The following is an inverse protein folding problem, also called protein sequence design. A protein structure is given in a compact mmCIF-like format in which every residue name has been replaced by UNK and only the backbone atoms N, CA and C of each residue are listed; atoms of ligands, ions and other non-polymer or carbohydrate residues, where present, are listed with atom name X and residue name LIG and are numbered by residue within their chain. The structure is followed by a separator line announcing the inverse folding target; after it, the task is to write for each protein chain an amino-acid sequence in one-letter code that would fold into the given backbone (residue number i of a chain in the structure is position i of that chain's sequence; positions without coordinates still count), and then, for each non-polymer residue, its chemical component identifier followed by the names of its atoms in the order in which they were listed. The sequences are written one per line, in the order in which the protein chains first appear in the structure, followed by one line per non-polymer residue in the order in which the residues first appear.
data_IF_812687338875
#
_entry.id   IF_812687338875
#
_cell.length_a   1.000
_cell.length_b   1.000
_cell.length_c   1.000
_cell.angle_alpha   90.00
_cell.angle_beta   90.00
_cell.angle_gamma   90.00
#
_symmetry.space_group_name_H-M   'P 1'
#
loop_
_entity.id
_entity.type
_entity.pdbx_description
1 polymer ?
#
# COMPACT_ATOMS: atom_id res chain seq x y z
N UNK A 1 9.85 24.50 -5.10
CA UNK A 1 9.96 23.11 -6.65
C UNK A 1 11.01 22.04 -5.60
N UNK A 2 11.08 21.07 -5.05
CA UNK A 2 12.08 20.26 -4.49
C UNK A 2 12.20 19.24 -5.79
N UNK A 3 13.29 19.37 -6.19
CA UNK A 3 13.77 18.33 -7.45
C UNK A 3 14.38 17.36 -7.13
N UNK A 4 14.66 16.78 -6.57
CA UNK A 4 15.70 15.66 -5.76
C UNK A 4 15.17 14.66 -4.91
N UNK A 5 14.06 14.40 -4.81
CA UNK A 5 13.15 13.30 -4.38
C UNK A 5 13.71 12.10 -5.02
N UNK A 6 14.07 11.08 -4.19
CA UNK A 6 14.27 9.32 -5.15
C UNK A 6 13.33 9.05 -5.81
N UNK A 7 12.23 9.29 -5.73
CA UNK A 7 10.93 9.20 -6.74
C UNK A 7 11.22 9.93 -8.49
N UNK A 8 12.31 11.50 -8.50
CA UNK A 8 11.71 12.12 -9.54
C UNK A 8 13.68 11.26 -10.15
N UNK A 9 14.24 10.81 -9.29
CA UNK A 9 15.82 10.22 -9.78
C UNK A 9 16.04 9.10 -10.54
N UNK A 10 14.13 8.37 -10.15
CA UNK A 10 14.63 6.56 -11.13
C UNK A 10 13.51 6.07 -11.15
N UNK A 11 13.19 6.16 -9.90
CA UNK A 11 11.88 5.16 -8.79
C UNK A 11 10.65 5.54 -9.47
N UNK A 12 10.46 6.82 -10.22
CA UNK A 12 8.95 6.90 -11.08
C UNK A 12 9.16 6.32 -12.50
N UNK A 13 9.79 6.16 -13.01
CA UNK A 13 10.52 5.39 -14.22
C UNK A 13 10.17 4.18 -14.08
N UNK A 14 10.70 3.22 -13.22
CA UNK A 14 10.46 1.78 -12.61
C UNK A 14 9.06 2.19 -12.48
N UNK A 15 8.68 2.61 -10.68
CA UNK A 15 7.07 2.45 -11.00
C UNK A 15 5.94 2.64 -12.31
N UNK A 16 6.30 3.52 -13.20
CA UNK A 16 5.76 4.03 -14.48
C UNK A 16 5.92 2.00 -15.28
N UNK A 17 7.05 1.67 -15.85
CA UNK A 17 7.33 0.39 -16.28
C UNK A 17 6.73 -0.73 -15.46
N UNK A 18 6.44 -0.45 -14.30
CA UNK A 18 5.93 -1.72 -13.56
C UNK A 18 4.21 -1.53 -13.51
N UNK A 19 3.52 -0.74 -13.75
CA UNK A 19 2.68 -0.12 -14.08
C UNK A 19 2.27 -0.57 -15.41
N UNK A 20 3.08 -0.45 -16.66
CA UNK A 20 2.36 -1.23 -17.51
C UNK A 20 2.54 -2.25 -17.91
N UNK A 21 3.23 -3.30 -17.01
CA UNK A 21 3.88 -4.64 -17.05
C UNK A 21 2.35 -5.00 -16.77
N UNK A 22 1.35 -4.38 -15.94
CA UNK A 22 -0.24 -5.35 -15.96
C UNK A 22 -0.86 -4.91 -16.95
N UNK A 23 -1.19 -4.46 -17.69
CA UNK A 23 -1.66 -4.46 -19.20
C UNK A 23 -0.78 -5.25 -19.70
N UNK A 24 -0.09 -6.09 -19.88
CA UNK A 24 0.35 -7.40 -20.51
C UNK A 24 -0.32 -8.47 -19.68
N UNK A 25 -0.41 -8.63 -18.67
CA UNK A 25 -0.98 -9.71 -17.66
C UNK A 25 -2.53 -9.76 -18.05
N UNK A 26 -3.34 -8.76 -18.43
CA UNK A 26 -4.60 -8.88 -19.70
C UNK A 26 -4.45 -9.86 -20.61
N UNK A 27 -3.49 -9.84 -21.10
CA UNK A 27 -3.10 -10.70 -22.31
C UNK A 27 -3.34 -12.12 -22.50
N UNK A 28 -2.67 -12.77 -21.59
CA UNK A 28 -2.99 -13.71 -20.60
C UNK A 28 -4.28 -14.24 -20.25
N UNK A 29 -4.93 -13.63 -19.49
CA UNK A 29 -6.87 -13.67 -19.82
C UNK A 29 -7.20 -13.81 -20.94
N UNK A 30 -7.08 -12.95 -21.74
CA UNK A 30 -7.47 -12.86 -23.73
C UNK A 30 -6.76 -14.15 -24.35
N UNK A 31 -5.71 -14.64 -24.28
CA UNK A 31 -5.59 -15.66 -24.79
C UNK A 31 -6.04 -16.78 -24.00
N UNK A 32 -6.22 -16.95 -22.96
CA UNK A 32 -7.00 -17.94 -22.14
C UNK A 32 -8.75 -17.99 -22.80
N UNK A 33 -9.23 -16.83 -23.13
CA UNK A 33 -10.70 -17.00 -23.43
C UNK A 33 -10.50 -16.90 -25.16
N UNK A 34 -9.53 -16.49 -25.70
CA UNK A 34 -9.64 -16.78 -27.26
C UNK A 34 -9.41 -18.45 -27.56
N UNK A 35 -8.81 -19.39 -26.56
CA UNK A 35 -8.53 -20.72 -26.16
C UNK A 35 -10.19 -21.28 -25.99
N UNK A 36 -11.06 -20.46 -25.90
CA UNK A 36 -12.55 -21.15 -25.19
C UNK A 36 -12.27 -21.76 -23.85
N UNK A 37 -11.70 -21.25 -23.19
CA UNK A 37 -11.95 -21.48 -21.74
C UNK A 37 -12.11 -20.18 -20.73
N UNK A 38 -13.29 -20.42 -20.06
CA UNK A 38 -13.95 -19.46 -19.13
C UNK A 38 -12.75 -18.71 -18.17
N UNK A 39 -12.86 -17.48 -18.16
CA UNK A 39 -11.85 -16.99 -17.22
C UNK A 39 -12.22 -16.86 -16.08
N UNK A 40 -11.59 -17.15 -15.28
CA UNK A 40 -12.04 -17.56 -13.58
C UNK A 40 -12.55 -16.01 -13.45
N UNK A 41 -13.26 -16.14 -12.37
CA UNK A 41 -14.17 -14.22 -12.15
C UNK A 41 -12.54 -14.04 -11.09
N UNK A 42 -11.84 -15.07 -10.18
CA UNK A 42 -11.07 -14.56 -9.79
C UNK A 42 -9.94 -13.83 -10.62
N UNK A 43 -9.50 -14.17 -11.67
CA UNK A 43 -8.34 -13.67 -12.10
C UNK A 43 -8.78 -11.92 -13.05
N UNK A 44 -10.23 -12.05 -13.36
CA UNK A 44 -10.60 -10.52 -13.66
C UNK A 44 -10.70 -9.41 -12.02
N UNK A 45 -10.86 -10.14 -10.70
CA UNK A 45 -11.21 -9.22 -9.88
C UNK A 45 -9.20 -9.16 -9.55
N UNK A 46 -8.65 -10.37 -9.51
CA UNK A 46 -7.33 -9.32 -9.27
C UNK A 46 -6.37 -8.59 -10.30
N UNK A 47 -6.67 -9.02 -11.98
CA UNK A 47 -6.17 -8.40 -12.67
C UNK A 47 -6.51 -6.79 -12.56
N UNK A 48 -8.60 -6.67 -12.38
CA UNK A 48 -8.59 -5.42 -12.43
C UNK A 48 -8.68 -4.59 -11.29
N UNK A 49 -8.68 -4.98 -10.40
CA UNK A 49 -8.19 -4.83 -8.92
C UNK A 49 -6.44 -3.98 -8.48
N UNK A 50 -5.19 -4.86 -8.98
CA UNK A 50 -3.75 -4.64 -9.30
C UNK A 50 -4.02 -4.00 -10.17
N UNK A 51 -4.73 -3.25 -11.36
CA UNK A 51 -4.12 -2.61 -11.75
C UNK A 51 -4.58 -0.95 -11.45
N UNK A 52 -5.84 -0.99 -10.70
CA UNK A 52 -6.32 0.54 -9.46
C UNK A 52 -5.55 0.80 -9.21
N UNK A 53 -5.17 -0.38 -7.96
CA UNK A 53 -3.84 0.34 -7.23
C UNK A 53 -2.23 0.41 -7.81
N UNK A 54 -2.16 -0.15 -8.50
CA UNK A 54 -0.69 0.15 -9.11
C UNK A 54 -0.91 1.98 -10.06
N UNK A 55 -1.96 2.02 -10.46
CA UNK A 55 -2.28 3.40 -10.83
C UNK A 55 -2.16 4.65 -10.16
N UNK A 56 -2.90 4.12 -8.34
CA UNK A 56 -2.93 5.19 -7.56
C UNK A 56 -1.52 5.14 -6.65
N UNK A 57 -0.44 4.04 -6.98
CA UNK A 57 0.90 4.09 -6.68
C UNK A 57 1.62 5.16 -7.09
N UNK A 58 1.48 4.81 -9.20
CA UNK A 58 2.12 5.62 -9.38
C UNK A 58 1.52 7.63 -9.48
N UNK A 59 0.25 7.68 -9.44
CA UNK A 59 0.06 9.23 -9.32
C UNK A 59 -0.01 9.50 -7.91
N UNK A 60 -0.02 8.86 -7.08
CA UNK A 60 0.34 9.50 -5.84
C UNK A 60 1.98 9.73 -5.14
N UNK A 61 2.96 9.38 -6.07
CA UNK A 61 4.16 8.79 -5.58
C UNK A 61 4.13 8.05 -4.83
N UNK A 62 3.86 7.09 -4.10
CA UNK A 62 3.45 6.20 -2.86
C UNK A 62 4.61 5.11 -2.63
N UNK A 63 5.69 4.96 -2.16
CA UNK A 63 6.93 3.91 -1.97
C UNK A 63 6.17 3.05 -1.46
N UNK A 64 5.25 2.75 -0.61
CA UNK A 64 4.53 1.90 -0.18
C UNK A 64 4.08 0.66 -0.93
N UNK A 65 3.56 1.54 -1.96
CA UNK A 65 2.77 0.72 -3.51
C UNK A 65 4.04 -0.16 -3.87
N UNK A 66 5.18 0.80 -3.91
CA UNK A 66 6.54 0.01 -4.94
C UNK A 66 6.86 -1.14 -4.68
N UNK A 67 7.00 -0.95 -3.39
CA UNK A 67 7.74 -2.35 -2.03
C UNK A 67 6.33 -3.42 -2.64
N UNK A 68 5.05 -3.15 -2.81
CA UNK A 68 4.02 -4.34 -2.97
C UNK A 68 4.24 -4.81 -4.85
N UNK A 69 4.69 -3.93 -5.44
CA UNK A 69 4.81 -4.05 -6.90
C UNK A 69 6.36 -4.72 -7.18
N UNK A 70 6.88 -4.57 -6.34
CA UNK A 70 8.28 -5.48 -6.70
C UNK A 70 8.03 -6.91 -6.10
N UNK A 71 7.85 -6.97 -4.65
CA UNK A 71 7.20 -8.54 -3.70
C UNK A 71 6.05 -9.44 -5.13
N UNK A 72 5.37 -8.47 -5.92
CA UNK A 72 4.24 -9.45 -6.61
C UNK A 72 5.53 -9.66 -8.04
N UNK A 73 6.06 -8.88 -8.65
CA UNK A 73 6.94 -9.30 -9.78
C UNK A 73 7.50 -10.06 -9.44
N UNK A 74 8.21 -10.46 -7.97
CA UNK A 74 9.16 -11.73 -7.48
C UNK A 74 8.02 -13.03 -7.51
N UNK A 75 7.07 -12.92 -7.15
CA UNK A 75 6.28 -14.31 -6.48
C UNK A 75 5.32 -14.55 -8.45
N UNK A 76 5.25 -13.21 -8.92
CA UNK A 76 4.97 -13.75 -10.75
C UNK A 76 6.23 -14.31 -11.61
N UNK A 77 6.98 -13.65 -11.18
CA UNK A 77 8.24 -14.43 -12.02
C UNK A 77 8.35 -16.14 -11.98
N UNK A 78 8.15 -16.45 -10.03
CA UNK A 78 8.24 -17.43 -10.05
C UNK A 78 6.67 -18.65 -10.77
N UNK A 79 5.62 -18.04 -10.50
CA UNK A 79 4.33 -18.64 -10.96
C UNK A 79 4.22 -18.94 -12.65
N UNK A 80 5.21 -18.15 -13.00
CA UNK A 80 5.15 -17.94 -15.24
C UNK A 80 5.89 -18.66 -15.40
N UNK A 81 7.27 -19.11 -14.16
CA UNK A 81 8.13 -19.64 -14.56
C UNK A 81 7.41 -21.21 -14.53
N UNK A 82 6.60 -21.77 -13.27
CA UNK A 82 5.55 -23.07 -13.04
C UNK A 82 4.86 -23.06 -14.59
N UNK A 83 4.11 -22.23 -15.28
CA UNK A 83 3.57 -22.34 -16.22
C UNK A 83 4.66 -22.63 -17.48
N UNK A 84 5.94 -22.02 -17.61
CA UNK A 84 6.93 -21.99 -18.36
C UNK A 84 7.11 -23.91 -18.55
N UNK A 85 7.14 -24.16 -17.53
CA UNK A 85 7.64 -25.39 -17.20
C UNK A 85 6.40 -26.63 -17.43
N UNK A 86 5.48 -26.21 -17.38
CA UNK A 86 4.38 -26.65 -17.55
C UNK A 86 3.85 -26.75 -19.07
N UNK A 87 4.14 -25.99 -19.97
CA UNK A 87 3.93 -25.62 -21.73
C UNK A 87 5.05 -26.52 -22.15
N UNK A 88 5.94 -26.79 -21.15
CA UNK A 88 7.21 -27.61 -21.66
C UNK A 88 6.99 -28.87 -21.71
N UNK A 89 5.75 -29.82 -21.54
CA UNK A 89 5.63 -31.01 -21.06
C UNK A 89 6.62 -31.53 -19.97
N UNK A 90 7.29 -30.82 -18.90
CA UNK A 90 7.49 -31.31 -17.90
C UNK A 90 6.95 -31.88 -16.45
N UNK A 91 7.25 -32.82 -16.56
CA UNK A 91 5.69 -32.93 -15.04
C UNK A 91 6.42 -32.35 -13.51
N UNK A 92 5.25 -31.73 -13.65
CA UNK A 92 6.14 -30.89 -12.33
C UNK A 92 5.02 -31.07 -11.28
N UNK A 93 5.66 -31.80 -10.15
CA UNK A 93 4.91 -32.09 -8.92
C UNK A 93 4.02 -31.29 -8.10
N UNK A 94 2.62 -31.86 -7.94
CA UNK A 94 1.81 -31.30 -7.57
C UNK A 94 1.93 -30.43 -5.98
N UNK A 95 2.96 -31.14 -5.14
CA UNK A 95 3.40 -30.07 -4.18
C UNK A 95 4.04 -28.55 -4.61
N UNK A 96 4.52 -28.51 -5.77
CA UNK A 96 5.14 -27.42 -6.59
C UNK A 96 4.19 -25.99 -6.69
N UNK A 97 2.87 -27.20 -6.99
CA UNK A 97 1.49 -26.08 -7.19
C UNK A 97 0.90 -25.49 -6.19
N UNK A 98 0.74 -26.37 -4.97
CA UNK A 98 0.54 -25.99 -3.42
C UNK A 98 1.43 -25.10 -3.02
N UNK A 99 2.92 -25.03 -3.10
CA UNK A 99 3.76 -24.01 -2.75
C UNK A 99 3.64 -22.95 -3.02
N UNK A 100 3.34 -22.57 -4.71
CA UNK A 100 3.15 -21.30 -5.29
C UNK A 100 2.20 -20.50 -4.80
N UNK A 101 0.76 -21.23 -4.58
CA UNK A 101 -0.44 -20.73 -3.89
C UNK A 101 -0.25 -20.35 -2.53
N UNK A 102 0.66 -20.81 -1.77
CA UNK A 102 0.92 -20.87 -0.51
C UNK A 102 2.01 -19.46 -0.05
N UNK A 103 2.67 -18.83 -1.11
CA UNK A 103 3.56 -18.18 -1.73
C UNK A 103 3.15 -16.86 -1.70
N UNK A 104 2.06 -16.83 -2.61
CA UNK A 104 1.08 -15.97 -3.25
C UNK A 104 0.27 -15.36 -2.00
N UNK A 105 -0.35 -16.33 -1.32
CA UNK A 105 -1.14 -16.31 -0.01
C UNK A 105 -0.05 -15.29 1.15
N UNK A 106 1.12 -15.65 1.41
CA UNK A 106 2.60 -15.18 2.50
C UNK A 106 2.40 -13.48 1.53
N UNK A 107 2.56 -13.90 0.36
CA UNK A 107 2.58 -12.10 -0.57
C UNK A 107 1.56 -11.09 -0.14
N UNK A 108 0.38 -11.67 -0.02
CA UNK A 108 -1.04 -10.77 0.45
C UNK A 108 -0.65 -10.68 1.82
N UNK A 109 -0.22 -11.18 2.55
CA UNK A 109 -0.64 -11.00 3.70
C UNK A 109 0.51 -9.88 4.26
N UNK A 110 1.92 -10.59 3.62
CA UNK A 110 2.89 -9.42 4.10
C UNK A 110 1.99 -8.21 3.49
N UNK A 111 1.58 -7.72 2.02
CA UNK A 111 1.17 -6.81 1.60
C UNK A 111 0.47 -5.91 2.43
N UNK A 112 -0.60 -6.54 3.16
CA UNK A 112 -1.53 -6.25 4.25
C UNK A 112 -1.13 -5.45 5.28
N UNK A 113 -0.07 -6.42 5.96
CA UNK A 113 0.81 -5.72 6.98
C UNK A 113 1.19 -4.96 7.04
N UNK A 114 1.96 -4.54 5.70
CA UNK A 114 3.14 -3.51 5.45
C UNK A 114 1.94 -2.43 5.28
N UNK A 115 1.00 -2.40 4.52
CA UNK A 115 -0.06 -1.36 4.20
C UNK A 115 -0.46 -0.68 5.36
N UNK A 116 -1.37 -1.92 6.40
CA UNK A 116 -1.65 -1.37 7.86
C UNK A 116 -0.17 -0.81 8.52
N UNK A 117 1.15 -1.20 8.93
CA UNK A 117 1.87 -0.83 8.96
C UNK A 117 2.10 0.95 8.75
N UNK A 118 2.14 1.39 7.52
CA UNK A 118 2.95 2.57 6.70
C UNK A 118 1.09 3.70 7.27
N UNK A 119 0.22 3.01 7.51
CA UNK A 119 -0.78 3.60 7.81
C UNK A 119 -1.12 4.38 9.58
N UNK A 120 -0.72 3.34 10.36
CA UNK A 120 -0.30 3.05 12.48
C UNK A 120 0.77 3.89 12.09
N UNK A 121 2.02 3.61 11.59
CA UNK A 121 3.58 4.51 11.76
C UNK A 121 3.00 5.72 11.88
N UNK A 122 3.23 6.28 13.28
CA UNK A 122 3.48 7.49 14.09
C UNK A 122 4.73 7.54 14.92
N UNK A 123 5.56 8.24 14.44
CA UNK A 123 6.52 8.61 14.83
C UNK A 123 6.67 9.95 15.76
N UNK A 124 7.14 9.63 16.89
CA UNK A 124 7.45 11.29 17.55
C UNK A 124 8.94 11.84 17.67
N UNK A 125 8.82 12.89 16.76
CA UNK A 125 9.53 13.59 16.47
C UNK A 125 9.93 14.35 17.65
N UNK A 126 11.10 14.48 18.43
CA UNK A 126 11.92 15.06 19.76
C UNK A 126 12.56 16.17 18.42
N UNK A 127 11.89 18.09 18.24
CA UNK A 127 12.31 18.56 17.83
C UNK A 127 13.17 19.46 18.61
N UNK A 128 14.41 19.97 18.14
CA UNK A 128 14.76 20.82 19.76
C UNK A 128 14.14 22.42 19.16
N UNK A 129 13.60 23.15 19.90
CA UNK A 129 12.80 24.33 19.70
C UNK A 129 14.86 25.27 19.55
N UNK A 130 14.62 25.63 17.80
CA UNK A 130 15.15 26.66 17.10
C UNK A 130 14.27 28.00 17.26
N UNK A 131 14.56 29.06 17.90
CA UNK A 131 13.89 30.10 18.46
C UNK A 131 14.77 31.16 16.98
N UNK A 132 13.31 31.09 16.12
CA UNK A 132 13.99 31.83 14.71
C UNK A 132 12.76 32.79 15.10
N UNK A 133 13.33 34.10 15.51
CA UNK A 133 12.44 35.04 15.82
C UNK A 133 12.51 35.64 14.77
N UNK A 134 11.73 34.98 13.59
CA UNK A 134 10.94 35.62 12.08
C UNK A 134 9.83 36.33 12.35
N UNK A 135 9.48 37.38 12.37
CA UNK A 135 8.32 38.16 12.31
C UNK A 135 8.32 38.31 11.04
N UNK A 136 7.06 37.75 10.49
CA UNK A 136 6.92 37.48 9.38
C UNK A 136 5.35 36.74 9.11
N UNK A 137 4.49 38.62 8.87
CA UNK A 137 3.35 38.41 8.13
C UNK A 137 2.08 37.25 7.65
N UNK A 138 1.42 37.24 9.18
CA UNK A 138 -0.02 36.82 8.89
C UNK A 138 -0.24 37.09 6.95
N UNK A 139 -0.82 36.02 6.45
CA UNK A 139 -1.04 35.04 5.15
C UNK A 139 -2.08 34.16 5.33
N UNK A 140 -3.33 34.61 5.76
CA UNK A 140 -4.35 33.51 5.87
C UNK A 140 -5.73 33.98 5.99
N UNK A 141 -6.26 35.04 4.82
CA UNK A 141 -7.41 35.74 4.98
C UNK A 141 -8.50 34.51 4.56
N UNK A 142 -9.44 34.53 5.38
CA UNK A 142 -10.60 34.01 5.42
C UNK A 142 -11.31 32.77 4.75
N UNK A 143 -12.16 32.30 4.82
CA UNK A 143 -13.72 32.34 4.73
C UNK A 143 -14.96 31.21 5.65
N UNK A 144 -15.38 32.23 6.32
CA UNK A 144 -16.83 31.86 6.94
C UNK A 144 -16.95 31.01 8.22
N UNK A 145 -17.79 31.49 9.25
CA UNK A 145 -18.91 31.85 9.41
C UNK A 145 -19.32 32.38 10.66
N UNK A 146 -20.33 33.38 10.83
CA UNK A 146 -20.72 34.45 12.08
C UNK A 146 -21.69 33.48 12.84
N UNK A 147 -21.66 33.08 13.77
CA UNK A 147 -22.58 33.75 15.01
C UNK A 147 -23.06 33.23 16.15
N UNK A 148 -23.18 34.08 17.33
CA UNK A 148 -23.50 33.57 18.55
C UNK A 148 -22.91 33.84 20.00
N UNK A 149 -23.39 34.53 20.94
CA UNK A 149 -23.05 34.94 21.81
C UNK A 149 -22.69 34.20 23.07
N UNK A 150 -21.85 34.09 24.20
CA UNK A 150 -22.10 34.35 25.49
C UNK A 150 -20.79 34.29 26.40
N UNK A 151 -20.64 34.54 27.42
CA UNK A 151 -19.60 34.77 28.29
C UNK A 151 -19.27 33.88 29.09
N UNK A 152 -17.61 33.74 29.89
CA UNK A 152 -17.80 33.60 31.25
C UNK A 152 -16.28 33.59 31.82
N UNK A 153 -15.49 34.16 32.43
CA UNK A 153 -14.39 34.53 33.22
C UNK A 153 -12.65 34.01 33.04
N UNK A 154 -12.27 35.22 33.69
CA UNK A 154 -10.97 34.87 34.11
C UNK A 154 -10.35 33.73 35.25
N UNK A 155 -9.02 33.34 35.62
CA UNK A 155 -8.15 34.58 35.36
C UNK A 155 -6.24 34.09 34.99
N UNK A 156 -5.75 35.14 34.99
CA UNK A 156 -4.41 35.15 34.68
C UNK A 156 -3.46 34.27 35.83
N UNK A 157 -2.50 33.53 35.69
CA UNK A 157 -1.42 33.58 36.47
C UNK A 157 0.10 34.09 36.15
N UNK A 158 0.77 34.90 36.17
CA UNK A 158 1.97 35.68 36.19
C UNK A 158 2.63 35.45 37.53
N UNK A 159 3.87 34.93 37.62
CA UNK A 159 5.14 34.68 38.52
C UNK A 159 6.07 33.51 37.53
N UNK A 160 6.89 32.74 37.62
CA UNK A 160 7.97 33.71 38.21
C UNK A 160 9.37 32.95 37.43
N UNK A 161 10.04 33.70 37.09
CA UNK A 161 11.64 33.05 36.43
C UNK A 161 12.11 32.09 37.81
N UNK A 162 12.05 30.35 37.17
CA UNK A 162 12.71 29.58 37.95
C UNK A 162 13.49 28.39 36.80
N UNK A 163 14.85 28.51 36.67
CA UNK A 163 15.53 27.23 36.54
C UNK A 163 15.21 26.79 35.00
N UNK A 164 16.24 26.67 34.05
CA UNK A 164 16.32 26.12 32.58
C UNK A 164 16.02 24.49 32.88
N UNK A 165 14.93 24.26 32.40
CA UNK A 165 14.89 22.52 32.02
C UNK A 165 14.32 22.25 30.80
N UNK A 166 15.26 22.17 29.80
CA UNK A 166 14.62 22.24 28.41
C UNK A 166 13.79 20.93 28.16
N UNK A 167 12.33 21.06 28.21
CA UNK A 167 11.28 19.89 28.60
C UNK A 167 11.50 19.88 26.11
N UNK A 168 11.80 18.88 25.65
CA UNK A 168 11.51 18.91 24.69
C UNK A 168 10.50 18.44 24.06
N UNK A 169 9.88 19.29 23.16
CA UNK A 169 8.15 19.11 22.84
C UNK A 169 8.04 18.16 21.76
N UNK A 170 7.58 16.73 22.24
CA UNK A 170 6.99 16.08 21.33
C UNK A 170 5.91 16.05 20.46
N UNK A 171 6.26 16.41 19.28
CA UNK A 171 5.36 16.47 18.48
C UNK A 171 5.06 15.07 17.34
N UNK A 172 3.92 14.55 17.59
CA UNK A 172 3.78 13.31 16.91
C UNK A 172 3.26 13.39 15.44
N UNK A 173 3.67 13.63 14.51
CA UNK A 173 4.35 13.69 13.04
C UNK A 173 3.27 12.54 12.30
N UNK A 174 2.33 12.25 12.38
CA UNK A 174 1.82 11.26 11.05
C UNK A 174 2.87 10.91 10.19
N UNK A 175 3.01 9.97 9.61
CA UNK A 175 3.93 9.36 8.79
C UNK A 175 3.34 10.42 7.37
N UNK A 176 2.84 10.39 7.19
CA UNK A 176 1.58 10.62 5.66
C UNK A 176 1.29 11.80 5.92
N UNK A 177 1.41 13.00 5.67
CA UNK A 177 1.00 14.46 5.42
C UNK A 177 0.18 14.53 4.42
N UNK A 178 0.03 13.72 3.39
CA UNK A 178 -0.14 13.85 1.80
C UNK A 178 -1.70 13.32 2.11
N UNK A 179 -2.68 13.39 2.02
CA UNK A 179 -4.01 13.08 1.47
C UNK A 179 -3.58 12.19 0.22
N UNK A 180 -2.97 12.12 -0.95
CA UNK A 180 -3.10 11.03 -1.93
C UNK A 180 -2.21 10.14 -1.66
N UNK A 181 -1.31 10.12 -0.97
CA UNK A 181 -0.43 8.79 -0.37
C UNK A 181 -1.20 7.79 0.80
N UNK A 182 -1.62 8.59 1.39
CA UNK A 182 -3.14 8.05 2.53
C UNK A 182 -4.21 7.49 1.76
N UNK A 183 -4.68 7.38 0.75
CA UNK A 183 -5.73 7.23 -0.26
C UNK A 183 -4.96 5.65 -1.07
N UNK A 184 -4.14 6.26 -1.37
CA UNK A 184 -3.30 4.92 -2.33
C UNK A 184 -2.93 3.65 -1.59
N UNK A 185 -2.56 3.78 -0.38
CA UNK A 185 -2.37 3.05 0.90
C UNK A 185 -4.09 2.38 1.20
N UNK A 186 -4.84 3.53 1.49
CA UNK A 186 -6.43 2.67 1.66
C UNK A 186 -6.80 1.90 0.64
N UNK A 187 -7.06 2.55 -0.18
CA UNK A 187 -7.25 1.62 -1.89
C UNK A 187 -6.52 0.65 -1.98
N UNK A 188 -4.85 0.36 -1.44
CA UNK A 188 -4.62 -1.01 -1.87
C UNK A 188 -4.90 -2.08 -0.46
N UNK A 189 -4.67 -1.78 0.75
CA UNK A 189 -6.02 -2.40 1.86
C UNK A 189 -7.25 -2.83 1.52
N UNK A 190 -8.06 -1.87 1.01
CA UNK A 190 -8.94 -2.38 0.81
C UNK A 190 -9.71 -3.51 -0.28
N UNK A 191 -8.23 -3.34 -1.05
CA UNK A 191 -8.19 -4.60 -2.32
C UNK A 191 -7.91 -5.77 -2.15
N UNK A 192 -6.95 -5.61 -1.13
CA UNK A 192 -5.90 -6.75 -0.76
C UNK A 192 -6.77 -7.63 0.54
N UNK A 193 -7.70 -7.21 1.06
CA UNK A 193 -8.42 -7.80 2.22
C UNK A 193 -8.91 -9.04 1.77
N UNK A 194 -10.27 -8.67 0.73
CA UNK A 194 -11.06 -9.76 -0.52
C UNK A 194 -10.53 -10.65 -0.62
N UNK A 195 -9.13 -10.12 -1.63
CA UNK A 195 -8.70 -11.26 -2.44
C UNK A 195 -7.79 -12.23 -1.38
N UNK A 196 -7.13 -11.55 -0.44
CA UNK A 196 -6.18 -12.91 0.09
C UNK A 196 -7.53 -13.87 0.98
N UNK A 197 -8.86 -13.79 1.32
CA UNK A 197 -9.57 -14.12 1.56
C UNK A 197 -9.93 -14.95 0.87
N UNK A 198 -10.09 -14.44 -0.51
CA UNK A 198 -10.57 -15.35 -1.79
C UNK A 198 -9.59 -16.77 -2.17
N UNK A 199 -8.17 -15.84 -1.93
CA UNK A 199 -7.28 -17.35 -2.53
C UNK A 199 -7.17 -18.17 -1.09
N UNK A 200 -7.22 -17.50 0.30
CA UNK A 200 -7.20 -18.80 1.66
C UNK A 200 -8.84 -19.49 1.22
N UNK A 201 -9.78 -19.05 1.16
CA UNK A 201 -10.96 -20.34 0.69
C UNK A 201 -10.75 -21.28 -0.49
N UNK A 202 -9.99 -20.53 -1.71
CA UNK A 202 -9.48 -21.58 -2.53
C UNK A 202 -8.46 -22.15 -1.96
N UNK A 203 -7.57 -21.77 -0.95
CA UNK A 203 -6.80 -23.21 -0.84
C UNK A 203 -6.98 -23.89 -0.11
N UNK A 204 -7.81 -23.78 1.07
CA UNK A 204 -8.25 -24.81 2.07
C UNK A 204 -9.60 -26.08 1.21
N UNK A 205 -10.34 -25.28 0.24
CA UNK A 205 -11.04 -26.17 -0.60
C UNK A 205 -10.03 -27.13 -1.56
N UNK A 206 -9.21 -26.41 -2.17
CA UNK A 206 -8.35 -27.24 -2.78
C UNK A 206 -7.23 -28.59 -2.48
N UNK A 207 -6.67 -27.72 -1.04
CA UNK A 207 -5.34 -28.96 -0.60
C UNK A 207 -5.67 -29.89 0.63
N UNK A 208 -7.07 -29.06 1.39
CA UNK A 208 -7.30 -29.52 2.72
C UNK A 208 -8.52 -30.31 2.73
N UNK A 209 -9.73 -29.68 2.29
CA UNK A 209 -10.79 -30.73 1.81
C UNK A 209 -10.35 -31.77 1.10
N UNK A 210 -10.04 -31.77 -0.64
CA UNK A 210 -9.52 -32.75 -0.77
C UNK A 210 -8.81 -33.73 -0.38
N UNK A 211 -7.93 -33.14 0.63
CA UNK A 211 -6.50 -34.33 0.98
C UNK A 211 -7.64 -35.50 2.30
N UNK A 212 -8.58 -34.86 2.88
CA UNK A 212 -9.69 -35.84 3.59
C UNK A 212 -10.46 -36.53 3.01
N UNK A 213 -10.63 -36.08 1.72
CA UNK A 213 -11.59 -37.21 1.19
C UNK A 213 -10.75 -38.31 0.67
N UNK A 214 -9.31 -38.58 0.30
CA UNK A 214 -8.83 -39.08 -0.03
C UNK A 214 -8.08 -40.10 0.75
N UNK A 215 -8.44 -39.87 2.11
CA UNK A 215 -8.14 -40.81 3.22
C UNK A 215 -9.63 -41.70 3.72
#
# INVERSE_FOLDING_TARGET
MYQNTLWDQGMGYIGWVMYLSKFYEVVDTLIILAKGKESSTLQTYHHTGVMICAWSGVRYKCPAALVGVFLNSGVHTLMYTYFALAAAAIPVAIRIKRALTSIQIIQFILGLGLSCSYLFAAYDVLLPEHNDIVKGTTAGLSSQMENGQFATMAPTKLTTEVGSQKMAAYTTMHCIPDSGKAFAILLSSAYLLPLTYLFGCFFVRTYLTQHKKAI
#
